data_IF_030960381881
#
_entry.id   IF_030960381881
#
_cell.length_a   1.000
_cell.length_b   1.000
_cell.length_c   1.000
_cell.angle_alpha   90.00
_cell.angle_beta   90.00
_cell.angle_gamma   90.00
#
_symmetry.space_group_name_H-M   'P 1'
#
loop_
_entity.id
_entity.type
_entity.pdbx_description
1 polymer ?
#
# COMPACT_ATOMS: atom_id res chain seq x y z
N UNK A 1 -45.42 52.45 -19.39
CA UNK A 1 -45.32 51.74 -18.73
C UNK A 1 -44.44 50.57 -19.30
N UNK A 2 -44.11 49.62 -19.24
CA UNK A 2 -42.35 49.77 -18.15
C UNK A 2 -42.04 48.21 -18.60
N UNK A 3 -41.11 48.33 -19.11
CA UNK A 3 -40.44 46.86 -19.73
C UNK A 3 -39.36 46.56 -18.59
N UNK A 4 -39.52 46.30 -17.15
CA UNK A 4 -38.69 45.95 -16.27
C UNK A 4 -38.50 44.61 -15.42
N UNK A 5 -39.58 43.97 -16.03
CA UNK A 5 -40.17 42.36 -15.08
C UNK A 5 -39.40 41.02 -15.59
N UNK A 6 -38.81 40.92 -16.86
CA UNK A 6 -38.51 39.69 -17.16
C UNK A 6 -36.73 39.19 -16.76
N UNK A 7 -36.22 40.34 -16.35
CA UNK A 7 -34.59 39.87 -15.90
C UNK A 7 -34.69 39.35 -14.76
N UNK A 8 -34.93 39.44 -13.40
CA UNK A 8 -35.21 38.77 -12.18
C UNK A 8 -34.95 37.33 -12.02
N UNK A 9 -35.86 36.49 -13.46
CA UNK A 9 -35.99 35.19 -13.27
C UNK A 9 -35.34 34.61 -13.42
N UNK A 10 -34.23 35.39 -15.02
CA UNK A 10 -33.23 34.50 -15.75
C UNK A 10 -32.33 34.70 -14.76
N UNK A 11 -31.48 35.40 -13.77
CA UNK A 11 -30.83 35.64 -12.96
C UNK A 11 -30.41 35.20 -11.97
N UNK A 12 -31.94 34.90 -11.64
CA UNK A 12 -32.08 33.59 -9.82
C UNK A 12 -31.69 32.24 -10.34
N UNK A 13 -32.32 32.01 -12.34
CA UNK A 13 -31.95 30.28 -12.55
C UNK A 13 -30.79 30.57 -13.15
N UNK A 14 -29.58 31.05 -13.40
CA UNK A 14 -28.36 31.45 -13.49
C UNK A 14 -27.86 31.20 -12.26
N UNK A 15 -28.28 31.96 -11.47
CA UNK A 15 -27.31 31.72 -10.14
C UNK A 15 -27.45 30.36 -9.64
N UNK A 16 -28.80 29.80 -9.61
CA UNK A 16 -29.01 28.14 -8.71
C UNK A 16 -28.58 27.13 -10.13
N UNK A 17 -28.08 27.43 -11.27
CA UNK A 17 -27.32 26.49 -11.86
C UNK A 17 -25.68 26.91 -11.58
N UNK A 18 -24.90 27.97 -11.39
CA UNK A 18 -24.24 28.52 -10.86
C UNK A 18 -23.56 27.34 -9.72
N UNK A 19 -24.56 27.69 -8.60
CA UNK A 19 -24.76 27.27 -7.33
C UNK A 19 -24.77 25.49 -7.35
N UNK A 20 -25.46 24.41 -8.56
CA UNK A 20 -25.51 23.35 -8.49
C UNK A 20 -24.33 23.14 -9.21
N UNK A 21 -23.88 23.18 -10.04
CA UNK A 21 -22.59 23.02 -10.65
C UNK A 21 -21.20 22.97 -9.83
N UNK A 22 -21.55 23.96 -9.00
CA UNK A 22 -20.30 24.19 -8.31
C UNK A 22 -20.22 22.92 -6.71
N UNK A 23 -21.67 22.43 -6.19
CA UNK A 23 -22.04 21.83 -5.76
C UNK A 23 -21.38 20.47 -6.29
N UNK A 24 -21.77 20.17 -7.58
CA UNK A 24 -21.59 19.11 -8.42
C UNK A 24 -19.67 18.91 -8.49
N UNK A 25 -19.25 19.80 -8.97
CA UNK A 25 -17.71 19.87 -9.24
C UNK A 25 -17.24 19.63 -7.68
N UNK A 26 -17.54 19.70 -6.59
CA UNK A 26 -16.94 19.88 -4.83
C UNK A 26 -17.37 18.18 -4.38
N UNK A 27 -18.44 18.29 -5.07
CA UNK A 27 -18.71 16.37 -4.92
C UNK A 27 -17.57 15.28 -5.74
N UNK A 28 -17.29 15.67 -6.63
CA UNK A 28 -16.29 14.69 -7.71
C UNK A 28 -14.89 14.71 -7.62
N UNK A 29 -14.44 16.06 -6.00
CA UNK A 29 -13.36 15.53 -5.35
C UNK A 29 -12.77 14.32 -4.45
N UNK A 30 -13.51 13.16 -4.38
CA UNK A 30 -12.99 12.33 -3.58
C UNK A 30 -11.36 12.47 -3.33
N UNK A 31 -10.85 11.89 -2.53
CA UNK A 31 -9.78 12.12 -2.05
C UNK A 31 -9.06 10.35 -2.72
N UNK A 32 -8.10 10.16 -3.29
CA UNK A 32 -7.54 9.07 -3.63
C UNK A 32 -7.50 7.76 -2.09
N UNK A 33 -8.86 7.75 -1.94
CA UNK A 33 -9.35 6.51 -0.98
C UNK A 33 -7.89 5.71 -0.98
N UNK A 34 -7.58 5.31 -0.13
CA UNK A 34 -6.02 4.57 -0.29
C UNK A 34 -6.90 3.46 -0.18
N UNK A 35 -7.09 2.59 -1.19
CA UNK A 35 -7.58 1.15 -1.60
C UNK A 35 -7.48 -0.04 -0.90
N UNK A 36 -6.27 0.14 0.18
CA UNK A 36 -5.66 -0.93 1.03
C UNK A 36 -5.98 -0.40 2.08
N UNK A 37 -7.16 0.21 2.75
CA UNK A 37 -7.66 0.17 4.44
C UNK A 37 -8.51 -0.63 4.44
N UNK A 38 -7.95 -1.84 4.65
CA UNK A 38 -9.17 -3.04 5.74
C UNK A 38 -10.03 -4.42 4.61
N UNK A 39 -10.16 -4.08 3.64
CA UNK A 39 -10.81 -5.53 3.12
C UNK A 39 -9.90 -6.73 2.36
N UNK A 40 -8.42 -5.98 1.69
CA UNK A 40 -7.60 -7.43 1.77
C UNK A 40 -6.39 -6.68 1.39
N UNK A 41 -4.94 -7.39 2.22
CA UNK A 41 -3.97 -7.02 1.85
C UNK A 41 -3.78 -7.30 0.40
N UNK A 42 -2.73 -6.29 -0.10
CA UNK A 42 -2.48 -6.58 -1.92
C UNK A 42 -2.16 -8.09 -2.62
N UNK A 43 -1.49 -8.87 -1.93
CA UNK A 43 -1.60 -10.01 -2.06
C UNK A 43 -2.67 -11.19 -1.41
N UNK A 44 -3.24 -10.73 -1.17
CA UNK A 44 -4.32 -11.86 -0.10
C UNK A 44 -3.91 -12.55 0.71
N UNK A 45 -3.20 -12.04 1.26
CA UNK A 45 -2.85 -12.96 2.84
C UNK A 45 -2.92 -12.39 3.84
N UNK A 46 -2.98 -13.61 4.45
CA UNK A 46 -3.16 -13.01 6.32
C UNK A 46 -2.02 -12.49 7.11
N UNK A 47 -2.44 -11.23 7.09
CA UNK A 47 -1.03 -10.10 7.71
C UNK A 47 -0.64 -10.53 9.24
N UNK A 48 -1.89 -10.99 9.96
CA UNK A 48 -1.63 -11.87 11.55
C UNK A 48 -0.42 -12.60 11.42
N UNK A 49 -1.20 -13.67 10.38
CA UNK A 49 -0.38 -15.19 10.02
C UNK A 49 1.16 -14.67 9.74
N UNK A 50 1.19 -13.66 8.48
CA UNK A 50 2.60 -13.05 8.74
C UNK A 50 3.48 -12.90 9.17
N UNK A 51 2.90 -11.84 10.41
CA UNK A 51 3.71 -11.61 11.58
C UNK A 51 4.20 -12.81 12.58
N UNK A 52 3.43 -13.83 12.85
CA UNK A 52 3.76 -15.18 13.29
C UNK A 52 4.99 -15.43 12.56
N UNK A 53 5.10 -15.82 10.99
CA UNK A 53 5.90 -16.46 10.20
C UNK A 53 7.43 -15.91 9.83
N UNK A 54 6.88 -13.97 9.98
CA UNK A 54 8.34 -12.89 10.27
C UNK A 54 9.25 -13.34 11.78
N UNK A 55 8.44 -13.52 12.75
CA UNK A 55 9.19 -14.42 13.84
C UNK A 55 9.75 -15.45 13.92
N UNK A 56 9.33 -16.56 13.35
CA UNK A 56 9.34 -17.73 13.17
C UNK A 56 10.47 -18.13 12.18
N UNK A 57 10.78 -17.63 11.07
CA UNK A 57 11.49 -17.52 10.21
C UNK A 57 13.08 -16.47 10.26
N UNK A 58 12.99 -16.12 11.29
CA UNK A 58 14.09 -14.89 11.84
C UNK A 58 14.40 -13.76 10.88
N UNK A 59 13.15 -13.41 10.13
CA UNK A 59 13.25 -11.99 9.50
C UNK A 59 13.94 -10.55 10.37
N UNK A 60 13.71 -10.82 11.88
CA UNK A 60 14.05 -9.72 12.79
C UNK A 60 15.45 -9.86 12.79
N UNK A 61 16.30 -11.21 12.99
CA UNK A 61 17.52 -11.20 12.91
C UNK A 61 18.25 -10.21 12.54
N UNK A 62 18.16 -10.47 11.13
CA UNK A 62 18.68 -8.79 9.95
C UNK A 62 17.89 -8.08 9.62
N UNK A 63 16.87 -7.73 10.03
CA UNK A 63 16.16 -6.63 9.92
C UNK A 63 15.23 -5.81 11.11
N UNK A 64 15.23 -4.66 11.15
CA UNK A 64 13.95 -3.65 11.72
C UNK A 64 12.84 -4.01 11.21
N UNK A 65 11.93 -4.88 12.03
CA UNK A 65 10.48 -5.08 11.63
C UNK A 65 9.46 -4.07 12.27
N UNK A 66 8.84 -3.55 11.88
CA UNK A 66 7.81 -2.46 12.60
C UNK A 66 6.57 -2.92 13.62
N UNK A 67 6.72 -3.30 14.54
CA UNK A 67 5.12 -4.11 15.35
C UNK A 67 5.24 -5.59 15.26
N UNK A 68 6.83 -5.71 15.33
CA UNK A 68 7.34 -7.50 15.57
C UNK A 68 8.66 -7.23 16.70
N UNK A 69 8.19 -7.41 18.16
CA UNK A 69 9.02 -7.72 19.18
C UNK A 69 10.08 -8.28 19.07
N UNK A 70 11.23 -7.42 19.55
CA UNK A 70 12.49 -7.75 19.16
C UNK A 70 13.19 -8.08 17.73
N UNK A 71 12.91 -7.39 16.43
CA UNK A 71 12.74 -7.67 15.29
C UNK A 71 13.75 -6.06 15.20
N UNK A 72 14.92 -6.06 15.43
CA UNK A 72 16.01 -5.14 16.14
C UNK A 72 17.29 -5.05 14.90
N UNK A 73 17.17 -6.65 14.05
CA UNK A 73 18.71 -6.50 13.40
C UNK A 73 18.73 -5.69 12.07
N UNK A 74 20.41 -4.99 11.97
CA UNK A 74 20.95 -4.34 10.89
C UNK A 74 21.67 -4.65 9.87
N UNK A 75 21.11 -5.98 9.90
CA UNK A 75 22.46 -6.57 8.55
C UNK A 75 21.38 -6.42 7.23
N UNK A 76 20.31 -6.29 7.22
CA UNK A 76 19.46 -5.75 5.77
C UNK A 76 19.45 -4.49 6.23
N UNK A 77 18.60 -3.85 4.92
CA UNK A 77 17.82 -2.31 5.54
C UNK A 77 16.64 -2.66 6.54
N UNK A 78 15.75 -1.67 7.45
CA UNK A 78 14.96 -1.61 7.56
C UNK A 78 13.74 -2.13 7.36
N UNK A 79 12.76 -2.61 7.37
CA UNK A 79 11.72 -2.90 6.94
C UNK A 79 10.28 -1.93 6.49
N UNK A 80 10.55 -0.66 7.34
CA UNK A 80 9.86 0.24 7.76
C UNK A 80 9.34 1.53 6.32
N UNK A 81 8.20 1.55 6.51
CA UNK A 81 7.58 2.19 5.14
C UNK A 81 7.84 0.66 3.70
N UNK A 82 8.13 -0.34 3.61
CA UNK A 82 8.16 -0.90 2.64
C UNK A 82 7.49 -0.84 1.83
N UNK A 83 5.97 -0.75 2.27
CA UNK A 83 4.84 -0.63 0.83
C UNK A 83 5.00 0.42 -0.11
N UNK A 84 5.46 1.71 0.60
CA UNK A 84 6.02 2.87 0.13
C UNK A 84 7.35 3.08 -1.39
N UNK A 85 8.01 1.78 -0.87
CA UNK A 85 8.99 1.67 -1.97
C UNK A 85 8.84 1.04 -3.44
N UNK A 86 9.64 2.04 -4.22
CA UNK A 86 9.82 1.65 -5.60
C UNK A 86 10.04 0.28 -6.10
N UNK A 87 11.24 -0.07 -5.11
CA UNK A 87 12.28 -1.30 -5.78
C UNK A 87 12.23 -1.68 -4.40
N UNK A 88 12.23 -3.56 -4.63
CA UNK A 88 12.54 -4.55 -3.67
C UNK A 88 13.98 -5.05 -4.30
N UNK A 89 14.79 -4.96 -3.27
CA UNK A 89 15.86 -5.27 -3.00
C UNK A 89 16.82 -4.61 -4.29
N UNK A 90 16.58 -3.18 -4.81
CA UNK A 90 16.81 -2.19 -5.23
C UNK A 90 16.88 -2.86 -6.95
N UNK A 91 16.11 -4.34 -7.57
CA UNK A 91 16.27 -4.72 -8.73
C UNK A 91 14.91 -4.56 -9.30
N UNK A 92 13.53 -5.37 -8.48
CA UNK A 92 12.52 -5.51 -8.73
C UNK A 92 11.10 -4.32 -8.73
N UNK A 93 10.72 -4.28 -9.20
CA UNK A 93 9.58 -3.36 -8.68
C UNK A 93 8.84 -3.47 -7.43
N UNK A 94 8.68 -3.08 -6.91
CA UNK A 94 7.62 -3.52 -5.74
C UNK A 94 6.33 -3.47 -6.01
N UNK A 95 5.51 -5.06 -6.06
CA UNK A 95 4.49 -5.42 -6.09
C UNK A 95 4.40 -7.07 -5.17
N UNK A 96 2.98 -7.42 -5.10
CA UNK A 96 3.36 -7.98 -4.09
C UNK A 96 3.78 -9.60 -4.54
N UNK A 97 3.46 -9.74 -5.99
CA UNK A 97 4.06 -11.19 -6.54
C UNK A 97 5.51 -11.09 -6.64
N UNK A 98 6.43 -9.86 -6.74
CA UNK A 98 7.54 -9.77 -6.72
C UNK A 98 8.30 -9.58 -5.04
N UNK A 99 7.44 -9.43 -3.79
CA UNK A 99 7.93 -9.46 -3.20
C UNK A 99 8.30 -10.68 -2.81
N UNK A 100 6.67 -11.53 -2.88
CA UNK A 100 6.63 -13.20 -2.63
C UNK A 100 7.93 -13.96 -3.83
N UNK A 101 7.82 -13.71 -5.03
CA UNK A 101 9.31 -13.96 -5.53
C UNK A 101 10.86 -13.71 -4.74
N UNK A 102 10.88 -12.69 -4.03
CA UNK A 102 12.24 -12.24 -3.13
C UNK A 102 12.14 -13.26 -2.22
N UNK A 103 10.98 -13.35 -1.15
CA UNK A 103 11.01 -14.35 -0.34
C UNK A 103 11.17 -15.53 -0.39
N UNK A 104 10.72 -15.72 -1.39
CA UNK A 104 10.65 -17.70 -1.56
C UNK A 104 12.66 -17.45 -1.98
N UNK A 105 12.95 -17.30 -3.17
CA UNK A 105 14.63 -17.44 -4.05
C UNK A 105 15.35 -15.77 -3.53
N UNK A 106 15.83 -15.19 -2.76
CA UNK A 106 16.51 -13.94 -3.17
C UNK A 106 17.74 -14.39 -3.96
N UNK A 107 18.17 -15.26 -3.78
CA UNK A 107 19.76 -16.03 -4.51
C UNK A 107 19.09 -16.16 -6.10
N UNK A 108 17.70 -16.30 -6.58
CA UNK A 108 17.87 -16.72 -7.58
C UNK A 108 17.85 -15.28 -8.32
N UNK A 109 17.39 -14.27 -7.82
CA UNK A 109 16.94 -12.61 -8.17
C UNK A 109 18.45 -12.15 -8.19
N UNK A 110 19.19 -12.40 -6.92
CA UNK A 110 20.35 -11.24 -6.84
C UNK A 110 21.30 -12.24 -6.18
N UNK A 111 22.34 -13.01 -6.84
CA UNK A 111 23.26 -13.94 -6.42
C UNK A 111 24.27 -13.68 -5.34
N UNK A 112 23.94 -14.19 -4.17
CA UNK A 112 25.73 -13.96 -3.84
C UNK A 112 25.23 -12.66 -2.48
N UNK A 113 24.07 -12.30 -2.90
CA UNK A 113 23.67 -11.18 -1.87
C UNK A 113 23.18 -12.07 -0.20
N UNK A 114 23.36 -11.01 0.90
CA UNK A 114 23.54 -12.05 2.34
C UNK A 114 21.97 -12.60 2.70
N UNK A 115 20.61 -12.08 1.77
CA UNK A 115 19.45 -12.99 2.72
C UNK A 115 19.73 -14.39 2.10
N UNK A 116 19.62 -15.33 2.93
CA UNK A 116 19.37 -16.63 2.35
C UNK A 116 18.04 -17.00 1.44
N UNK A 117 18.36 -18.24 1.28
CA UNK A 117 16.88 -19.19 0.44
C UNK A 117 16.31 -19.39 1.84
N UNK A 118 14.69 -18.72 2.21
CA UNK A 118 13.72 -19.04 3.39
C UNK A 118 13.26 -19.86 3.68
N UNK A 119 13.68 -20.91 2.31
CA UNK A 119 12.50 -22.24 2.38
C UNK A 119 10.93 -21.92 2.49
N UNK A 120 10.53 -20.95 2.30
CA UNK A 120 9.01 -20.35 2.05
C UNK A 120 8.13 -20.95 1.18
N UNK A 121 6.96 -21.24 1.38
CA UNK A 121 6.29 -21.93 0.79
C UNK A 121 5.49 -20.76 0.23
N UNK A 122 4.46 -20.87 -1.19
CA UNK A 122 3.93 -19.40 -1.59
C UNK A 122 2.49 -18.99 -0.69
N UNK A 123 1.79 -19.99 0.13
CA UNK A 123 1.08 -19.13 1.17
C UNK A 123 1.69 -18.47 2.32
N UNK A 124 2.38 -18.83 2.35
CA UNK A 124 3.78 -18.20 3.58
C UNK A 124 4.48 -16.66 2.94
N UNK A 125 4.54 -17.12 2.21
CA UNK A 125 5.39 -15.92 1.75
C UNK A 125 4.50 -14.57 0.86
N UNK A 126 2.95 -15.35 0.83
CA UNK A 126 2.05 -14.50 0.51
C UNK A 126 1.34 -13.76 1.81
N UNK A 127 0.98 -14.32 3.10
CA UNK A 127 0.83 -13.97 4.63
C UNK A 127 2.34 -13.01 4.57
N UNK A 128 3.57 -13.12 5.07
CA UNK A 128 4.69 -12.44 5.32
C UNK A 128 4.21 -11.09 4.37
N UNK A 129 4.14 -11.37 3.18
CA UNK A 129 4.30 -10.13 1.97
C UNK A 129 2.72 -9.08 2.40
N UNK A 130 1.17 -9.89 3.23
CA UNK A 130 0.54 -9.32 3.14
C UNK A 130 0.67 -8.10 4.30
N UNK A 131 1.30 -9.00 5.64
CA UNK A 131 1.97 -8.29 6.88
C UNK A 131 3.17 -6.61 6.07
N UNK A 132 4.25 -7.20 5.49
CA UNK A 132 5.16 -6.18 5.04
C UNK A 132 4.29 -4.89 4.22
N UNK A 133 3.31 -4.93 3.41
CA UNK A 133 2.54 -4.05 2.51
C UNK A 133 1.64 -3.66 3.95
N UNK A 134 1.76 -3.53 4.94
CA UNK A 134 0.99 -2.89 6.35
C UNK A 134 1.91 -1.99 6.77
N UNK A 135 3.32 -2.07 6.10
CA UNK A 135 4.05 -0.96 6.97
C UNK A 135 4.30 0.16 5.62
N UNK A 136 3.52 1.27 6.10
CA UNK A 136 3.49 2.50 5.15
C UNK A 136 4.69 3.52 5.89
#
# INVERSE_FOLDING_TARGET
>A
MNAREHVPRLRRAAAALILACVALALAACDPPEDRYTTAQAPSGGNPSHGASLIRQYGCGECHIVPGIAGAEGLVGPPLNKLARRVYIAGVMRNSPDNLMAWLQDPQAVVPGNAMPRMGLNRDQARDITAYLYTLR
#
